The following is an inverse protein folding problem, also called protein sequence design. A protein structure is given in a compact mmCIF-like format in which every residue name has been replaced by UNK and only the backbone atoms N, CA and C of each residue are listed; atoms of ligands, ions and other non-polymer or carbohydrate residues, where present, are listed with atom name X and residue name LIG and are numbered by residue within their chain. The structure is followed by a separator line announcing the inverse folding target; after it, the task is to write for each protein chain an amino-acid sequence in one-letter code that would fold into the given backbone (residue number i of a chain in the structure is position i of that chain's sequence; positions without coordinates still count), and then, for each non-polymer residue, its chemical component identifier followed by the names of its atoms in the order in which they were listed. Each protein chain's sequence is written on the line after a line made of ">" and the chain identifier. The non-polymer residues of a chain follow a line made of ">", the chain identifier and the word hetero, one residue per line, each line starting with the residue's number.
data_IF_660570431108
#
_entry.id   IF_660570431108
#
_cell.length_a   1.000
_cell.length_b   1.000
_cell.length_c   1.000
_cell.angle_alpha   90.00
_cell.angle_beta   90.00
_cell.angle_gamma   90.00
#
_symmetry.space_group_name_H-M   'P 1'
#
loop_
_entity.id
_entity.type
_entity.pdbx_description
1 polymer ?
#
# COMPACT_ATOMS: atom_id res chain seq x y z
N UNK A 1 -22.62 -80.26 36.14
CA UNK A 1 -22.11 -79.25 37.00
C UNK A 1 -21.28 -78.67 36.23
N UNK A 2 -21.60 -77.25 35.49
CA UNK A 2 -21.15 -76.26 36.42
C UNK A 2 -19.84 -75.44 36.18
N UNK A 3 -19.88 -74.35 35.44
CA UNK A 3 -19.32 -73.43 35.58
C UNK A 3 -17.67 -72.87 35.23
N UNK A 4 -17.21 -72.05 34.15
CA UNK A 4 -16.70 -70.73 34.04
C UNK A 4 -16.54 -69.70 33.14
N UNK A 5 -17.51 -68.96 32.68
CA UNK A 5 -17.05 -67.55 32.30
C UNK A 5 -16.01 -67.36 31.35
N UNK A 6 -16.91 -66.57 29.66
CA UNK A 6 -17.79 -65.25 29.90
C UNK A 6 -16.97 -64.52 30.55
N UNK A 7 -15.74 -63.72 29.80
CA UNK A 7 -15.09 -62.86 30.02
C UNK A 7 -14.45 -61.86 28.73
N UNK A 8 -15.25 -61.48 27.02
CA UNK A 8 -14.33 -60.84 26.54
C UNK A 8 -15.25 -60.03 25.74
N UNK A 9 -16.31 -59.78 25.78
CA UNK A 9 -17.62 -59.06 25.52
C UNK A 9 -18.43 -57.93 26.50
N UNK A 10 -18.09 -57.19 27.21
CA UNK A 10 -18.60 -56.21 28.13
C UNK A 10 -17.09 -55.08 28.60
N UNK A 11 -16.74 -54.15 27.41
CA UNK A 11 -16.57 -53.28 27.66
C UNK A 11 -16.43 -52.04 26.28
N UNK A 12 -17.16 -52.03 25.23
CA UNK A 12 -17.08 -50.57 24.41
C UNK A 12 -18.12 -50.02 24.88
N UNK A 13 -17.45 -48.76 25.08
CA UNK A 13 -18.82 -47.43 25.00
C UNK A 13 -19.50 -47.16 24.18
N UNK A 14 -20.68 -47.54 24.15
CA UNK A 14 -21.26 -47.18 23.07
C UNK A 14 -20.96 -45.55 22.60
N UNK A 15 -20.83 -45.71 21.28
CA UNK A 15 -20.19 -44.45 20.39
C UNK A 15 -21.51 -43.39 20.57
N UNK A 16 -21.94 -42.31 20.58
CA UNK A 16 -22.94 -41.93 20.31
C UNK A 16 -22.50 -41.34 18.67
N UNK A 17 -24.30 -41.69 18.10
CA UNK A 17 -24.05 -41.77 16.90
C UNK A 17 -24.07 -40.21 16.53
N UNK A 18 -23.03 -39.58 15.94
CA UNK A 18 -23.03 -38.23 15.36
C UNK A 18 -24.79 -37.66 14.66
N UNK A 19 -25.45 -37.22 15.20
CA UNK A 19 -26.91 -36.61 14.44
C UNK A 19 -26.01 -36.37 13.08
N UNK A 20 -27.11 -36.70 12.38
CA UNK A 20 -26.62 -36.37 10.88
C UNK A 20 -26.60 -34.90 10.37
N UNK A 21 -25.63 -34.11 10.63
CA UNK A 21 -25.37 -32.51 10.26
C UNK A 21 -26.15 -31.93 9.31
N UNK A 22 -27.15 -31.31 9.38
CA UNK A 22 -28.19 -30.84 8.87
C UNK A 22 -27.06 -29.78 8.15
N UNK A 23 -26.73 -30.15 6.84
CA UNK A 23 -26.14 -28.90 6.01
C UNK A 23 -27.07 -27.95 5.48
N UNK A 24 -27.82 -27.28 6.17
CA UNK A 24 -28.51 -25.87 5.74
C UNK A 24 -27.60 -25.12 5.02
N UNK A 25 -27.48 -25.86 3.41
CA UNK A 25 -26.07 -24.41 2.80
C UNK A 25 -27.55 -23.16 2.79
N UNK A 26 -27.02 -22.56 3.36
CA UNK A 26 -27.27 -20.86 3.59
C UNK A 26 -27.48 -20.29 2.33
N UNK A 27 -28.13 -20.38 1.81
CA UNK A 27 -27.98 -19.24 0.22
C UNK A 27 -27.20 -17.91 0.64
N UNK A 28 -25.91 -17.50 0.04
CA UNK A 28 -25.32 -17.02 -0.09
C UNK A 28 -25.74 -15.56 -0.74
N UNK A 29 -26.97 -14.87 -0.19
CA UNK A 29 -27.52 -13.94 -0.66
C UNK A 29 -26.15 -12.90 -1.21
N UNK A 30 -25.80 -12.69 -2.91
CA UNK A 30 -24.73 -11.87 -2.73
C UNK A 30 -25.28 -10.30 -2.43
N UNK A 31 -24.38 -9.67 -1.82
CA UNK A 31 -24.37 -8.49 -1.69
C UNK A 31 -24.29 -7.92 -2.88
N UNK A 32 -25.46 -6.72 -3.04
CA UNK A 32 -25.02 -5.59 -4.82
C UNK A 32 -23.99 -5.06 -4.70
N UNK A 33 -23.48 -5.04 -5.81
CA UNK A 33 -22.31 -4.27 -6.50
C UNK A 33 -21.91 -3.38 -5.59
N UNK A 34 -20.79 -2.78 -5.15
CA UNK A 34 -21.04 -1.84 -4.71
C UNK A 34 -20.20 -0.47 -5.85
N UNK A 35 -20.83 0.75 -5.55
CA UNK A 35 -20.39 1.41 -6.72
C UNK A 35 -18.99 1.55 -6.37
N UNK A 36 -18.04 2.39 -7.23
CA UNK A 36 -16.87 2.50 -7.44
C UNK A 36 -16.59 3.88 -7.83
N UNK A 37 -16.55 4.71 -6.58
CA UNK A 37 -16.10 6.29 -6.63
C UNK A 37 -15.33 7.12 -6.34
N UNK A 38 -14.03 5.91 -6.63
CA UNK A 38 -12.39 6.07 -6.23
C UNK A 38 -12.16 6.95 -7.60
N UNK A 39 -11.59 8.09 -7.48
CA UNK A 39 -11.28 8.67 -8.84
C UNK A 39 -9.88 8.98 -8.81
N UNK A 40 -9.37 9.12 -9.78
CA UNK A 40 -7.88 9.70 -10.72
C UNK A 40 -7.66 10.88 -9.11
N UNK A 41 -8.32 11.53 -9.54
CA UNK A 41 -7.85 13.23 -8.72
C UNK A 41 -8.10 12.87 -6.96
N UNK A 42 -8.49 12.33 -6.85
CA UNK A 42 -8.47 11.76 -5.29
C UNK A 42 -7.44 10.54 -4.88
N UNK A 43 -7.14 10.08 -6.07
CA UNK A 43 -5.63 8.64 -5.74
C UNK A 43 -4.48 9.95 -6.07
N UNK A 44 -4.50 11.12 -7.06
CA UNK A 44 -3.58 11.78 -7.04
C UNK A 44 -3.39 12.70 -5.99
N UNK A 45 -4.28 13.23 -5.30
CA UNK A 45 -4.41 14.25 -4.39
C UNK A 45 -3.39 13.28 -3.39
N UNK A 46 -3.55 11.94 -2.88
CA UNK A 46 -3.04 11.40 -2.09
C UNK A 46 -1.48 10.66 -1.81
N UNK A 47 -1.10 10.91 -3.54
CA UNK A 47 0.51 10.71 -3.94
C UNK A 47 0.84 11.73 -3.42
N UNK A 48 0.25 13.30 -3.48
CA UNK A 48 1.22 13.91 -2.98
C UNK A 48 1.46 13.65 -0.93
N UNK A 49 -0.09 13.57 -0.54
CA UNK A 49 0.38 13.62 1.34
C UNK A 49 0.95 12.21 1.36
N UNK A 50 1.00 11.30 0.68
CA UNK A 50 1.45 9.68 0.99
C UNK A 50 1.00 9.18 1.80
N UNK A 51 -0.33 9.17 2.40
CA UNK A 51 -0.99 8.79 3.52
C UNK A 51 -1.23 7.10 3.34
N UNK A 52 -0.85 6.26 4.46
CA UNK A 52 -0.86 4.92 4.63
C UNK A 52 -2.58 4.56 3.65
N UNK A 53 -2.16 3.54 3.45
CA UNK A 53 -3.13 2.56 3.38
C UNK A 53 -4.78 2.75 3.96
N UNK A 54 -4.21 2.66 4.99
CA UNK A 54 -5.25 2.37 6.36
C UNK A 54 -6.19 3.97 6.50
N UNK A 55 -5.32 5.00 6.37
CA UNK A 55 -5.41 5.97 6.84
C UNK A 55 -5.99 7.03 5.57
N UNK A 56 -6.06 6.47 4.15
CA UNK A 56 -6.52 6.79 3.03
C UNK A 56 -8.18 6.39 2.95
N UNK A 57 -8.54 5.13 3.34
CA UNK A 57 -8.58 4.34 3.57
C UNK A 57 -10.57 5.02 4.75
N UNK A 58 -9.65 5.21 5.81
CA UNK A 58 -10.11 5.71 6.51
C UNK A 58 -10.99 7.61 6.17
N UNK A 59 -10.02 8.18 5.73
CA UNK A 59 -10.36 9.52 5.42
C UNK A 59 -10.98 9.87 4.13
N UNK A 60 -11.21 8.52 2.98
CA UNK A 60 -11.94 8.22 2.26
C UNK A 60 -13.06 7.92 2.57
N UNK A 61 -13.80 6.96 3.63
CA UNK A 61 -14.91 6.42 4.49
C UNK A 61 -15.30 7.56 5.36
N UNK A 62 -14.71 8.89 5.91
CA UNK A 62 -15.05 9.81 6.64
C UNK A 62 -15.68 11.06 5.86
N UNK A 63 -15.16 11.05 4.43
CA UNK A 63 -15.07 11.95 3.60
C UNK A 63 -16.41 11.59 2.69
N UNK A 64 -16.79 10.25 2.70
CA UNK A 64 -18.02 9.94 1.97
C UNK A 64 -19.18 10.19 2.82
N UNK A 65 -19.26 9.74 4.15
CA UNK A 65 -20.16 10.02 4.90
C UNK A 65 -20.76 11.25 5.46
N UNK A 66 -19.30 12.05 5.50
CA UNK A 66 -19.83 13.82 5.36
C UNK A 66 -20.62 14.25 4.06
N UNK A 67 -20.45 13.45 3.15
CA UNK A 67 -21.28 14.13 1.81
C UNK A 67 -22.59 13.18 2.09
N UNK A 68 -22.87 12.21 2.68
CA UNK A 68 -24.41 11.70 2.51
C UNK A 68 -24.45 10.16 1.39
N UNK A 69 -22.75 9.74 1.18
CA UNK A 69 -22.93 8.69 0.65
C UNK A 69 -23.20 7.51 1.54
N UNK A 70 -23.88 6.65 1.45
CA UNK A 70 -23.81 5.25 2.15
C UNK A 70 -22.65 4.40 2.11
N UNK A 71 -21.90 4.04 3.25
CA UNK A 71 -20.76 3.09 3.26
C UNK A 71 -21.35 1.86 2.46
N UNK A 72 -21.99 1.62 2.86
CA UNK A 72 -22.89 -0.46 2.25
C UNK A 72 -22.86 -0.38 0.91
N UNK A 73 -22.85 0.75 0.26
CA UNK A 73 -23.19 0.91 -1.17
C UNK A 73 -21.88 1.79 -1.59
N UNK A 74 -20.94 2.12 -1.20
CA UNK A 74 -19.33 2.67 -1.84
C UNK A 74 -18.02 1.70 -1.64
N UNK A 75 -17.26 1.63 -2.51
CA UNK A 75 -16.29 0.96 -2.50
C UNK A 75 -14.95 1.71 -1.55
N UNK A 76 -15.52 1.15 -0.46
CA UNK A 76 -14.10 1.26 1.28
C UNK A 76 -13.00 0.25 1.23
N UNK A 77 -12.92 -0.57 0.52
CA UNK A 77 -12.39 -2.22 1.52
C UNK A 77 -10.61 -1.36 1.32
N UNK A 78 -10.09 -1.52 1.70
CA UNK A 78 -8.53 -1.01 1.38
C UNK A 78 -7.90 -1.87 0.57
N UNK A 79 -8.13 -2.98 0.12
CA UNK A 79 -7.58 -3.80 -1.20
C UNK A 79 -8.34 -2.77 -2.67
N UNK A 80 -9.36 -2.62 -2.55
CA UNK A 80 -9.66 -1.74 -3.17
C UNK A 80 -9.35 0.03 -3.55
N UNK A 81 -8.54 -0.14 -2.76
CA UNK A 81 -8.05 1.28 -2.35
C UNK A 81 -6.17 1.46 -2.90
N UNK A 82 -6.23 0.54 -2.46
CA UNK A 82 -4.53 -0.05 -2.98
C UNK A 82 -4.60 -0.80 -4.59
N UNK A 83 -5.38 -0.83 -4.78
CA UNK A 83 -5.39 -1.38 -6.41
C UNK A 83 -5.48 -0.38 -6.92
N UNK A 84 -6.58 0.54 -6.86
CA UNK A 84 -7.15 1.89 -7.17
C UNK A 84 -4.99 2.74 -7.28
N UNK A 85 -4.77 2.86 -6.31
CA UNK A 85 -3.47 3.55 -6.10
C UNK A 85 -2.36 3.11 -7.37
N UNK A 86 -2.29 1.66 -6.92
CA UNK A 86 -1.23 0.57 -7.92
C UNK A 86 -1.57 1.49 -9.86
N UNK A 87 -2.94 0.92 -9.95
CA UNK A 87 -3.46 1.50 -11.62
C UNK A 87 -2.78 2.87 -11.25
N UNK A 88 -3.68 4.09 -10.77
CA UNK A 88 -3.02 5.22 -10.83
C UNK A 88 -1.58 5.51 -11.36
N UNK A 89 -0.61 4.17 -10.47
CA UNK A 89 0.85 4.86 -10.67
C UNK A 89 1.22 3.84 -11.66
N UNK A 90 0.45 3.19 -12.45
CA UNK A 90 0.81 2.59 -13.81
C UNK A 90 0.72 3.23 -14.48
N UNK A 91 -0.54 4.23 -14.57
CA UNK A 91 -1.08 5.02 -16.04
C UNK A 91 -0.12 5.79 -15.82
N UNK A 92 0.08 6.34 -14.79
CA UNK A 92 1.21 7.66 -14.93
C UNK A 92 2.52 7.49 -15.17
N UNK A 93 2.75 6.04 -14.92
CA UNK A 93 4.12 5.54 -15.83
C UNK A 93 4.34 5.36 -16.75
N UNK A 94 3.01 4.82 -17.29
CA UNK A 94 2.99 4.70 -19.06
C UNK A 94 3.15 5.67 -19.64
N UNK A 95 2.57 7.21 -18.86
CA UNK A 95 2.32 8.55 -20.22
C UNK A 95 3.54 8.85 -19.96
N UNK A 96 4.50 8.82 -19.23
CA UNK A 96 5.83 9.09 -19.26
C UNK A 96 7.00 8.85 -20.72
N UNK A 97 7.69 9.74 -21.27
CA UNK A 97 8.50 9.54 -22.16
C UNK A 97 10.14 8.85 -21.64
N UNK A 98 10.52 9.21 -20.42
CA UNK A 98 11.54 8.41 -20.43
C UNK A 98 10.98 7.27 -19.87
N UNK A 99 11.30 6.00 -20.59
CA UNK A 99 11.15 4.31 -20.00
C UNK A 99 12.52 3.64 -20.05
N UNK A 100 13.58 3.81 -18.69
CA UNK A 100 14.81 3.28 -18.49
C UNK A 100 14.49 1.22 -18.96
N UNK A 101 15.70 1.05 -19.34
CA UNK A 101 15.54 -0.84 -19.46
C UNK A 101 15.53 -1.16 -18.60
N UNK A 102 15.87 -0.50 -17.49
CA UNK A 102 15.98 -1.08 -15.97
C UNK A 102 15.50 -0.52 -15.01
N UNK A 103 15.39 -0.76 -14.03
CA UNK A 103 15.02 0.06 -13.03
C UNK A 103 15.58 1.10 -12.08
N UNK A 104 15.54 2.88 -12.45
CA UNK A 104 16.84 3.73 -12.40
C UNK A 104 15.90 3.81 -10.34
N UNK A 105 16.69 4.16 -9.63
CA UNK A 105 16.66 5.22 -8.26
C UNK A 105 17.52 6.29 -8.55
N UNK A 106 16.67 7.25 -8.76
CA UNK A 106 17.16 8.44 -8.12
C UNK A 106 17.38 9.23 -6.90
N UNK A 107 18.54 9.29 -6.34
CA UNK A 107 18.85 10.04 -4.98
C UNK A 107 19.56 11.04 -4.71
N UNK A 108 18.52 11.90 -4.18
CA UNK A 108 18.85 13.59 -3.84
C UNK A 108 19.11 13.40 -2.34
N UNK A 109 20.06 14.00 -1.65
CA UNK A 109 20.35 14.56 -0.47
C UNK A 109 21.06 15.93 -0.38
N UNK A 110 20.77 16.46 0.43
CA UNK A 110 21.03 18.09 0.73
C UNK A 110 22.00 18.29 2.22
N UNK A 111 22.99 19.26 1.87
CA UNK A 111 24.30 18.94 3.14
C UNK A 111 24.79 20.48 2.66
N UNK A 112 24.56 20.94 3.70
CA UNK A 112 25.36 22.89 4.47
C UNK A 112 26.47 22.39 4.50
N UNK A 113 27.76 22.75 3.03
CA UNK A 113 28.94 22.49 2.88
C UNK A 113 29.55 24.07 2.69
N UNK A 114 31.24 24.17 3.50
CA UNK A 114 31.71 25.05 2.75
C UNK A 114 32.07 25.91 1.29
N UNK A 115 31.26 27.09 1.52
CA UNK A 115 31.54 27.09 -0.30
C UNK A 115 32.69 27.18 -1.21
N UNK A 116 32.83 26.52 -2.24
CA UNK A 116 33.68 26.54 -2.89
C UNK A 116 34.78 27.59 -3.46
N UNK A 117 34.06 28.98 -3.76
CA UNK A 117 34.33 30.16 -3.91
C UNK A 117 34.61 30.79 -2.54
N UNK A 118 34.61 30.99 -1.84
CA UNK A 118 35.24 31.83 -0.63
C UNK A 118 35.55 31.24 1.09
N UNK A 119 35.13 29.44 0.86
CA UNK A 119 35.48 28.55 2.03
C UNK A 119 35.00 28.73 3.40
N UNK A 120 34.42 30.33 3.14
CA UNK A 120 33.47 30.57 4.42
C UNK A 120 32.26 30.62 4.74
N UNK A 121 31.64 31.05 3.44
CA UNK A 121 30.06 31.02 3.56
C UNK A 121 29.40 29.42 3.37
N UNK A 122 28.37 28.92 4.08
CA UNK A 122 27.66 27.42 3.79
C UNK A 122 26.86 28.06 2.49
N UNK A 123 26.75 26.36 1.44
CA UNK A 123 26.19 26.88 0.44
C UNK A 123 25.02 25.36 0.63
N UNK A 124 24.09 25.19 0.26
CA UNK A 124 23.43 23.84 0.55
C UNK A 124 24.03 23.44 -0.77
N UNK A 125 24.46 22.17 -0.65
CA UNK A 125 24.89 21.22 -1.75
C UNK A 125 23.94 20.03 -1.98
N UNK A 126 23.31 19.87 -2.74
CA UNK A 126 22.25 18.60 -3.19
C UNK A 126 22.90 17.73 -4.06
N UNK A 127 23.50 16.38 -3.55
CA UNK A 127 24.12 15.69 -3.88
C UNK A 127 23.04 14.76 -4.61
N UNK A 128 23.40 14.70 -6.59
CA UNK A 128 22.36 14.14 -7.26
C UNK A 128 22.77 12.76 -7.72
N UNK A 129 22.80 11.60 -7.40
CA UNK A 129 22.78 10.02 -7.88
C UNK A 129 21.83 8.78 -8.55
N UNK A 130 21.91 8.48 -9.45
CA UNK A 130 21.45 7.67 -9.99
C UNK A 130 22.01 6.26 -9.65
N UNK A 131 21.08 5.31 -9.04
CA UNK A 131 21.54 3.50 -8.91
C UNK A 131 20.83 2.75 -9.89
N UNK A 132 21.44 2.12 -10.06
CA UNK A 132 21.08 0.42 -11.20
C UNK A 132 21.78 -0.66 -10.35
N UNK A 133 20.82 -1.36 -10.11
CA UNK A 133 21.13 -2.85 -9.53
C UNK A 133 22.41 -2.46 -8.32
N UNK A 134 23.68 -2.56 -9.08
CA UNK A 134 24.79 -2.82 -7.79
C UNK A 134 25.81 -1.63 -8.01
N UNK A 135 24.95 -0.62 -9.26
CA UNK A 135 25.72 0.58 -9.53
C UNK A 135 24.96 1.99 -9.18
N UNK A 136 26.35 2.34 -9.00
CA UNK A 136 25.39 4.07 -8.29
C UNK A 136 26.48 5.01 -9.14
N UNK A 137 25.78 6.28 -10.06
CA UNK A 137 26.34 6.87 -10.35
C UNK A 137 26.02 8.27 -9.98
N UNK A 138 27.00 9.50 -9.59
CA UNK A 138 26.86 10.76 -9.02
C UNK A 138 26.69 11.62 -10.47
N UNK A 139 25.51 12.18 -10.65
CA UNK A 139 24.67 13.38 -12.01
C UNK A 139 25.82 14.42 -11.66
N UNK A 140 25.76 14.68 -10.25
CA UNK A 140 26.07 16.29 -9.55
C UNK A 140 25.77 16.28 -8.47
N UNK A 141 26.66 17.29 -8.03
CA UNK A 141 26.59 18.34 -7.08
C UNK A 141 26.07 19.67 -6.79
N UNK A 142 24.52 20.09 -7.31
CA UNK A 142 24.00 21.58 -7.51
C UNK A 142 24.40 22.03 -6.50
N UNK A 143 24.61 23.61 -6.14
CA UNK A 143 24.42 24.67 -5.01
C UNK A 143 22.72 24.95 -5.08
N UNK A 144 21.90 24.84 -4.13
CA UNK A 144 20.19 25.18 -3.69
C UNK A 144 20.63 26.72 -3.31
N UNK A 145 19.43 27.06 -3.24
CA UNK A 145 19.72 28.57 -2.91
C UNK A 145 19.27 28.86 -1.56
N UNK A 146 18.58 27.67 -1.17
CA UNK A 146 18.64 27.34 0.67
C UNK A 146 18.29 26.28 1.13
N UNK A 147 18.06 25.50 1.66
CA UNK A 147 17.73 24.05 2.25
C UNK A 147 16.10 23.71 2.29
N UNK A 148 15.35 24.42 1.98
CA UNK A 148 13.84 24.33 1.67
C UNK A 148 13.31 23.28 0.97
N UNK A 149 12.66 22.33 0.71
CA UNK A 149 12.48 21.31 0.28
C UNK A 149 12.13 21.94 -1.71
N UNK A 150 11.15 23.42 -1.11
CA UNK A 150 11.07 23.51 -2.70
C UNK A 150 12.23 24.06 -3.69
N UNK A 151 13.48 24.92 -3.03
CA UNK A 151 14.66 25.20 -3.62
C UNK A 151 15.23 23.73 -3.84
N UNK A 152 15.16 22.82 -2.97
CA UNK A 152 15.98 21.78 -3.83
C UNK A 152 15.26 21.19 -4.96
N UNK A 153 14.00 21.12 -4.63
CA UNK A 153 12.94 20.50 -6.40
C UNK A 153 13.26 21.51 -6.97
N UNK A 154 13.51 22.68 -7.08
CA UNK A 154 13.90 23.61 -8.45
C UNK A 154 15.60 23.38 -8.79
N UNK A 155 16.22 22.89 -7.65
CA UNK A 155 17.45 22.37 -8.16
C UNK A 155 18.04 21.12 -8.70
N UNK A 156 16.96 20.14 -8.84
CA UNK A 156 17.39 18.45 -9.22
C UNK A 156 16.02 18.04 -10.24
#
# INVERSE_FOLDING_TARGET
>A
MIVTWLWSLLLHPHRPTKKPRTTTSKIRHRRPPTENKLTKELTLAWERDNPSIRAATFSYAAAAMSLGHDIEHITVSRSSIHRARVKNREEIAMSLSFKPEVPLVLHWDGKLLPSLADGRSLEERVAVLVSEEDTEELLGVPVSADGTGQAVAETV
#
